data_IF_356401322351
#
_entry.id   IF_356401322351
#
_cell.length_a   1.000
_cell.length_b   1.000
_cell.length_c   1.000
_cell.angle_alpha   90.00
_cell.angle_beta   90.00
_cell.angle_gamma   90.00
#
_symmetry.space_group_name_H-M   'P 1'
#
loop_
_entity.id
_entity.type
_entity.pdbx_description
1 polymer ?
#
# COMPACT_ATOMS: atom_id res chain seq x y z
N UNK A 1 -24.58 4.06 29.17
CA UNK A 1 -24.05 4.52 28.19
C UNK A 1 -23.88 5.70 26.97
N UNK A 2 -22.90 6.66 27.23
CA UNK A 2 -22.92 7.82 26.48
C UNK A 2 -22.61 7.53 24.93
N UNK A 3 -23.50 8.46 24.97
CA UNK A 3 -23.43 9.20 23.04
C UNK A 3 -22.22 9.63 22.94
N UNK A 4 -21.36 9.68 23.34
CA UNK A 4 -20.08 10.23 23.04
C UNK A 4 -18.84 9.22 23.01
N UNK A 5 -19.05 7.78 23.34
CA UNK A 5 -18.14 6.80 23.03
C UNK A 5 -18.24 6.20 21.42
N UNK A 6 -19.56 6.65 20.67
CA UNK A 6 -19.31 6.50 19.13
C UNK A 6 -18.64 7.32 18.59
N UNK A 7 -18.35 8.40 18.55
CA UNK A 7 -18.13 9.22 17.85
C UNK A 7 -16.23 9.18 17.85
N UNK A 8 -16.16 8.61 19.29
CA UNK A 8 -14.44 8.70 19.26
C UNK A 8 -14.00 7.28 18.41
N UNK A 9 -14.47 6.44 18.21
CA UNK A 9 -13.57 5.41 17.49
C UNK A 9 -13.82 5.97 15.46
N UNK A 10 -14.57 6.61 15.28
CA UNK A 10 -14.77 7.28 14.04
C UNK A 10 -13.83 7.88 14.00
N UNK A 11 -13.71 8.85 15.03
CA UNK A 11 -12.55 9.69 14.80
C UNK A 11 -10.67 8.90 15.09
N UNK A 12 -10.90 8.10 16.04
CA UNK A 12 -9.43 7.54 16.00
C UNK A 12 -9.26 6.56 14.70
N UNK A 13 -10.37 6.00 14.28
CA UNK A 13 -10.08 5.41 12.83
C UNK A 13 -9.59 6.46 11.66
N UNK A 14 -10.16 7.60 11.74
CA UNK A 14 -9.94 8.58 10.39
C UNK A 14 -8.61 8.82 10.89
N UNK A 15 -8.47 8.93 12.49
CA UNK A 15 -7.06 10.22 12.48
C UNK A 15 -6.02 8.47 12.08
N UNK A 16 -6.13 7.90 12.50
CA UNK A 16 -5.18 6.98 11.74
C UNK A 16 -4.97 6.64 10.44
N UNK A 17 -5.91 6.66 9.78
CA UNK A 17 -6.08 6.53 8.10
C UNK A 17 -5.45 8.04 7.91
N UNK A 18 -5.80 9.41 8.00
CA UNK A 18 -5.52 10.91 8.11
C UNK A 18 -3.73 10.83 8.32
N UNK A 19 -3.50 9.87 9.66
CA UNK A 19 -1.94 9.75 9.59
C UNK A 19 -1.20 8.97 8.64
N UNK A 20 -1.68 8.15 8.36
CA UNK A 20 -0.59 7.30 7.37
C UNK A 20 -1.13 7.73 6.17
N UNK A 21 -2.37 8.53 5.52
CA UNK A 21 -1.87 9.16 4.20
C UNK A 21 -0.71 10.12 4.22
N UNK A 22 -1.00 11.23 5.60
CA UNK A 22 0.14 11.92 5.51
C UNK A 22 1.58 11.32 5.60
N UNK A 23 1.62 10.67 6.32
CA UNK A 23 3.09 10.00 6.02
C UNK A 23 3.33 9.08 5.04
N UNK A 24 2.45 8.06 4.17
CA UNK A 24 3.30 7.80 2.93
C UNK A 24 3.21 9.23 2.00
N UNK A 25 2.36 9.99 1.96
CA UNK A 25 2.49 11.61 1.37
C UNK A 25 3.82 12.04 1.36
N UNK A 26 4.87 12.10 2.62
CA UNK A 26 6.00 13.03 3.32
C UNK A 26 6.85 12.09 2.74
N UNK A 27 6.99 10.45 2.70
CA UNK A 27 7.64 9.42 2.37
C UNK A 27 8.08 9.76 0.95
N UNK A 28 7.26 9.82 -0.06
CA UNK A 28 7.14 9.71 -1.15
C UNK A 28 7.53 10.93 -1.90
N UNK A 29 7.54 12.27 -0.94
CA UNK A 29 7.90 13.43 -1.29
C UNK A 29 9.42 13.44 -1.01
N UNK A 30 9.86 13.03 -0.04
CA UNK A 30 11.21 12.57 0.08
C UNK A 30 12.30 12.02 -0.45
N UNK A 31 11.64 11.27 -1.06
CA UNK A 31 12.16 10.04 -2.17
C UNK A 31 11.84 10.83 -3.38
N UNK A 32 11.16 11.51 -3.94
CA UNK A 32 10.55 12.16 -5.06
C UNK A 32 11.62 13.54 -5.37
N UNK A 33 11.33 14.28 -4.41
CA UNK A 33 12.46 15.66 -4.30
C UNK A 33 13.75 15.66 -5.02
N UNK A 34 14.75 14.80 -3.79
CA UNK A 34 16.04 14.63 -4.49
C UNK A 34 15.82 13.65 -5.80
N UNK A 35 15.21 12.85 -6.68
CA UNK A 35 15.06 11.91 -7.67
C UNK A 35 15.00 12.97 -8.51
N UNK A 36 13.61 13.82 -8.73
CA UNK A 36 13.50 15.34 -9.58
C UNK A 36 14.91 16.08 -9.15
N UNK A 37 15.03 16.44 -8.94
CA UNK A 37 16.55 17.35 -8.33
C UNK A 37 17.70 16.67 -9.87
N UNK A 38 17.71 15.37 -9.61
CA UNK A 38 18.71 15.12 -10.87
C UNK A 38 18.11 15.23 -12.88
N UNK A 39 16.79 15.96 -12.69
CA UNK A 39 16.83 16.15 -14.04
C UNK A 39 15.59 14.92 -14.70
N UNK A 40 14.92 14.14 -13.96
CA UNK A 40 14.77 12.98 -14.61
C UNK A 40 13.62 12.91 -15.45
N UNK A 41 12.81 14.25 -15.02
CA UNK A 41 11.64 14.83 -15.98
C UNK A 41 11.81 15.06 -17.45
N UNK A 42 12.77 15.27 -17.95
CA UNK A 42 13.11 15.42 -19.32
C UNK A 42 12.91 14.29 -20.02
N UNK A 43 13.13 12.94 -19.21
CA UNK A 43 12.46 11.75 -19.81
C UNK A 43 10.85 11.20 -19.60
N UNK A 44 10.45 12.03 -19.19
CA UNK A 44 8.84 11.82 -18.82
C UNK A 44 8.00 11.32 -19.98
N UNK A 45 8.36 11.77 -20.85
CA UNK A 45 7.40 11.15 -22.27
C UNK A 45 8.13 10.29 -23.09
N UNK A 46 9.58 9.03 -22.45
CA UNK A 46 10.48 8.24 -23.06
C UNK A 46 9.31 6.98 -23.04
N UNK A 47 8.96 6.53 -23.96
CA UNK A 47 8.87 5.13 -23.27
C UNK A 47 9.43 3.63 -22.00
N UNK A 48 9.20 3.10 -21.63
CA UNK A 48 9.90 2.63 -20.72
C UNK A 48 10.70 1.23 -21.06
N UNK A 49 10.05 0.96 -22.60
CA UNK A 49 11.25 -0.14 -23.01
C UNK A 49 12.33 0.44 -23.66
N UNK A 50 12.68 1.60 -23.48
CA UNK A 50 14.21 2.18 -23.30
C UNK A 50 15.36 2.33 -22.81
N UNK A 51 14.74 1.35 -21.50
CA UNK A 51 15.47 1.11 -20.10
C UNK A 51 15.83 -0.02 -20.00
N UNK A 52 17.15 -0.81 -20.55
CA UNK A 52 17.44 -1.91 -20.82
C UNK A 52 17.79 -2.64 -19.85
N UNK A 53 17.66 -2.24 -18.22
CA UNK A 53 18.31 -3.07 -16.87
C UNK A 53 16.50 -3.27 -16.54
N UNK A 54 15.55 -2.85 -16.83
CA UNK A 54 14.00 -3.11 -15.92
C UNK A 54 13.40 -4.09 -16.50
N UNK A 55 13.64 -4.65 -17.95
CA UNK A 55 12.90 -6.34 -18.21
C UNK A 55 12.27 -5.20 -19.05
N UNK A 56 10.76 -6.14 -19.47
CA UNK A 56 9.58 -5.62 -20.68
C UNK A 56 9.15 -5.43 -19.84
N UNK A 57 8.34 -4.01 -20.18
CA UNK A 57 7.16 -3.24 -19.29
C UNK A 57 6.11 -4.39 -19.88
N UNK A 58 5.31 -4.88 -19.19
CA UNK A 58 3.83 -4.99 -19.25
C UNK A 58 2.58 -4.16 -20.38
N UNK A 59 2.78 -2.78 -19.83
CA UNK A 59 1.86 -1.60 -20.74
C UNK A 59 3.04 -0.56 -21.34
N UNK A 60 2.29 -0.30 -22.27
CA UNK A 60 3.37 0.77 -23.63
C UNK A 60 3.15 2.49 -22.38
N UNK A 61 3.76 2.42 -21.34
CA UNK A 61 3.42 3.73 -20.18
C UNK A 61 4.97 4.36 -20.71
N UNK A 62 4.73 5.72 -20.66
CA UNK A 62 5.78 6.95 -20.43
C UNK A 62 6.31 6.59 -19.18
N UNK A 63 7.21 6.62 -19.07
CA UNK A 63 7.99 6.80 -18.22
C UNK A 63 7.48 8.19 -16.86
N UNK A 64 7.10 9.01 -17.09
CA UNK A 64 5.97 9.98 -16.35
C UNK A 64 4.59 9.18 -15.82
N UNK A 65 4.08 8.84 -17.11
CA UNK A 65 2.66 7.82 -16.46
C UNK A 65 3.00 6.36 -14.91
N UNK A 66 4.39 6.00 -15.35
CA UNK A 66 4.78 4.82 -14.73
C UNK A 66 4.89 5.51 -13.23
N UNK A 67 5.85 7.01 -13.04
CA UNK A 67 6.07 7.33 -11.73
C UNK A 67 4.59 7.34 -10.69
N UNK A 68 3.47 8.10 -11.78
CA UNK A 68 2.49 8.74 -11.05
C UNK A 68 1.52 7.02 -10.55
N UNK A 69 1.71 6.37 -11.88
CA UNK A 69 1.08 4.69 -11.35
C UNK A 69 1.67 4.24 -9.53
N UNK A 70 3.32 4.43 -9.78
CA UNK A 70 3.83 3.61 -8.67
C UNK A 70 3.56 4.50 -7.18
N UNK A 71 3.41 5.74 -7.49
CA UNK A 71 2.90 6.73 -6.18
C UNK A 71 1.52 6.41 -5.40
N UNK A 72 0.38 5.86 -7.37
CA UNK A 72 -0.94 5.56 -6.42
C UNK A 72 -0.43 4.37 -5.88
N UNK A 73 0.16 3.31 -6.36
CA UNK A 73 0.58 2.05 -5.42
C UNK A 73 0.82 2.08 -4.42
N UNK A 74 2.13 3.26 -3.84
CA UNK A 74 2.55 3.17 -2.67
C UNK A 74 1.33 3.58 -1.75
N UNK A 75 0.60 4.83 -2.07
CA UNK A 75 -0.64 5.11 -1.20
C UNK A 75 -1.84 4.35 -1.53
N UNK A 76 -2.00 3.28 -1.67
CA UNK A 76 -3.11 2.30 -1.82
C UNK A 76 -2.05 1.07 -0.51
N UNK A 77 -1.12 0.60 -0.98
CA UNK A 77 -0.55 -0.05 0.14
C UNK A 77 -0.79 0.55 1.57
N UNK A 78 0.00 1.60 1.27
CA UNK A 78 0.44 2.40 2.50
C UNK A 78 -1.26 2.70 3.89
N UNK A 79 -2.50 2.76 2.75
CA UNK A 79 -3.76 3.05 3.84
C UNK A 79 -4.07 1.57 3.48
N UNK A 80 -3.54 0.17 3.19
CA UNK A 80 -4.40 -0.56 2.75
C UNK A 80 -3.55 -1.44 4.94
N UNK A 81 -2.48 -1.20 4.79
CA UNK A 81 -1.67 -1.31 5.83
C UNK A 81 -1.86 -0.88 7.01
N UNK A 82 -2.38 0.65 7.02
CA UNK A 82 -2.79 1.40 7.91
C UNK A 82 -4.52 1.10 8.31
N UNK A 83 -5.67 0.66 7.77
CA UNK A 83 -6.52 -0.03 8.16
C UNK A 83 -6.59 -1.19 8.23
N UNK A 84 -5.74 -2.22 8.36
CA UNK A 84 -5.65 -3.47 9.00
C UNK A 84 -5.20 -3.32 9.81
N UNK A 85 -4.04 -2.23 10.41
CA UNK A 85 -3.24 -2.13 11.25
C UNK A 85 -4.02 -1.42 12.99
N UNK A 86 -5.24 -0.58 12.24
CA UNK A 86 -6.15 0.19 12.81
C UNK A 86 -6.94 -1.30 13.32
N UNK A 87 -7.53 -1.74 12.49
CA UNK A 87 -8.54 -2.98 12.39
C UNK A 87 -7.85 -3.85 13.83
N UNK A 88 -6.79 -3.93 13.70
CA UNK A 88 -5.83 -5.11 15.05
C UNK A 88 -6.08 -4.57 15.97
N UNK A 89 -5.49 -3.25 16.19
CA UNK A 89 -5.35 -2.68 17.15
C UNK A 89 -7.03 -2.40 17.90
N UNK A 90 -8.21 -3.05 17.73
CA UNK A 90 -9.27 -2.84 17.91
C UNK A 90 -9.63 -4.40 18.72
N UNK A 91 -8.79 -4.99 18.51
CA UNK A 91 -8.86 -6.37 19.43
C UNK A 91 -7.65 -6.73 19.78
N UNK A 92 -7.01 -6.14 20.36
CA UNK A 92 -5.98 -5.53 21.17
C UNK A 92 -6.14 -5.44 22.21
N UNK A 93 -6.04 -6.17 23.52
CA UNK A 93 -5.48 -5.72 24.81
C UNK A 93 -5.04 -4.34 25.39
N UNK A 94 -3.94 -4.30 24.30
CA UNK A 94 -2.59 -3.78 24.94
C UNK A 94 -1.65 -3.40 23.50
N UNK A 95 -0.70 -2.87 23.48
CA UNK A 95 0.35 -2.43 22.54
C UNK A 95 0.96 -3.25 22.12
N UNK A 96 1.06 -4.00 23.55
CA UNK A 96 2.58 -5.09 23.28
C UNK A 96 1.86 -6.36 21.88
N UNK A 97 0.64 -6.96 22.69
CA UNK A 97 -0.01 -7.67 21.89
C UNK A 97 -0.72 -7.03 20.31
N UNK A 98 -0.98 -6.22 20.14
CA UNK A 98 -0.89 -5.14 18.56
C UNK A 98 0.05 -5.92 17.94
N UNK A 99 1.46 -5.41 18.65
CA UNK A 99 2.86 -5.29 17.75
C UNK A 99 2.74 -6.89 17.31
N UNK A 100 2.98 -8.03 18.77
CA UNK A 100 2.68 -9.54 18.02
C UNK A 100 2.15 -9.98 17.23
N UNK A 101 0.87 -9.14 17.10
CA UNK A 101 -0.23 -9.75 15.79
C UNK A 101 0.47 -9.14 14.34
N UNK A 102 0.98 -7.52 14.38
CA UNK A 102 1.02 -7.07 13.68
C UNK A 102 2.56 -7.08 13.09
N UNK A 103 3.37 -7.51 13.66
CA UNK A 103 4.85 -7.18 13.12
C UNK A 103 4.48 -8.62 11.98
N UNK A 104 4.55 -10.10 12.74
CA UNK A 104 4.38 -11.18 11.61
C UNK A 104 3.11 -11.05 10.34
N UNK A 105 2.19 -10.70 10.76
CA UNK A 105 1.52 -10.24 9.37
C UNK A 105 2.32 -9.29 8.06
N UNK A 106 2.95 -7.90 8.94
CA UNK A 106 3.72 -7.37 8.58
C UNK A 106 4.53 -7.68 7.48
N UNK A 107 5.56 -8.86 8.37
CA UNK A 107 7.03 -9.48 7.94
C UNK A 107 6.48 -10.19 6.46
N UNK A 108 5.21 -11.12 6.68
CA UNK A 108 5.53 -11.81 5.78
C UNK A 108 4.30 -11.73 4.78
N UNK A 109 3.74 -10.46 4.63
CA UNK A 109 3.28 -9.57 3.42
C UNK A 109 4.41 -8.89 2.82
N UNK A 110 5.10 -7.84 3.88
CA UNK A 110 6.59 -7.92 3.38
C UNK A 110 7.36 -7.89 2.18
N UNK A 111 7.64 -9.70 2.96
CA UNK A 111 8.40 -10.77 2.18
C UNK A 111 7.58 -11.19 1.04
N UNK A 112 6.16 -11.14 1.06
CA UNK A 112 5.34 -12.13 -0.32
C UNK A 112 5.73 -10.85 -1.23
N UNK A 113 4.87 -9.77 -0.76
CA UNK A 113 4.81 -8.40 -1.62
C UNK A 113 6.37 -8.01 -2.12
N UNK A 114 7.09 -7.68 -0.85
CA UNK A 114 8.54 -6.94 -1.64
C UNK A 114 9.14 -7.92 -2.52
N UNK A 115 9.64 -9.02 -2.18
CA UNK A 115 10.62 -10.01 -2.85
C UNK A 115 9.69 -10.49 -4.04
N UNK A 116 8.07 -10.60 -4.38
CA UNK A 116 7.68 -10.72 -5.92
C UNK A 116 7.16 -9.61 -6.72
N UNK A 117 6.76 -8.84 -5.99
CA UNK A 117 5.72 -7.71 -6.43
C UNK A 117 6.26 -6.30 -6.71
N UNK A 118 7.01 -5.73 -5.54
CA UNK A 118 7.87 -4.84 -5.44
C UNK A 118 9.16 -4.39 -6.02
N UNK A 119 9.88 -4.98 -5.87
CA UNK A 119 11.35 -4.93 -6.80
C UNK A 119 11.26 -4.21 -7.77
N UNK A 120 10.50 -4.62 -8.96
CA UNK A 120 10.37 -4.05 -10.39
C UNK A 120 8.68 -4.11 -10.96
N UNK A 121 8.22 -3.41 -10.27
CA UNK A 121 6.57 -3.59 -10.67
C UNK A 121 6.09 -2.83 -11.78
N UNK A 122 5.07 -3.66 -12.27
CA UNK A 122 4.69 -3.95 -13.64
C UNK A 122 5.58 -4.00 -14.70
N UNK A 123 6.75 -4.68 -14.43
CA UNK A 123 7.38 -5.16 -15.55
C UNK A 123 7.40 -6.68 -15.50
N UNK A 124 7.79 -7.13 -16.83
CA UNK A 124 8.34 -9.20 -17.17
C UNK A 124 9.72 -9.21 -16.42
N UNK A 125 9.65 -10.48 -15.55
CA UNK A 125 10.88 -10.68 -15.17
C UNK A 125 11.18 -12.10 -16.19
N UNK A 126 12.80 -12.19 -16.24
CA UNK A 126 13.32 -13.62 -16.73
C UNK A 126 12.70 -14.71 -16.22
N UNK A 127 12.52 -15.89 -16.11
CA UNK A 127 11.90 -17.10 -16.47
C UNK A 127 13.90 -17.70 -15.08
N UNK A 128 14.58 -17.14 -15.24
CA UNK A 128 16.07 -17.41 -14.44
C UNK A 128 15.67 -16.87 -12.90
N UNK A 129 15.14 -15.75 -13.14
CA UNK A 129 14.86 -14.89 -11.37
C UNK A 129 13.73 -15.59 -10.60
N UNK A 130 13.57 -17.00 -11.20
CA UNK A 130 12.75 -17.80 -10.22
C UNK A 130 10.79 -17.13 -10.65
N UNK A 131 11.00 -16.37 -11.39
CA UNK A 131 9.71 -15.55 -11.48
C UNK A 131 9.39 -16.28 -12.56
N UNK A 132 8.10 -16.85 -12.58
CA UNK A 132 7.97 -17.18 -14.31
C UNK A 132 6.82 -16.90 -14.68
N UNK A 133 6.20 -17.47 -15.78
CA UNK A 133 5.09 -16.84 -16.43
C UNK A 133 3.77 -16.99 -15.81
N UNK A 134 3.72 -17.18 -14.09
CA UNK A 134 2.79 -17.32 -13.37
C UNK A 134 2.19 -16.34 -13.08
N UNK A 135 2.91 -15.10 -12.95
CA UNK A 135 1.99 -13.68 -12.70
C UNK A 135 1.50 -13.08 -13.82
N UNK A 136 -0.05 -13.05 -13.49
CA UNK A 136 -0.76 -12.21 -14.53
C UNK A 136 -0.55 -10.58 -14.42
N UNK A 137 -0.57 -10.15 -15.43
CA UNK A 137 0.08 -8.62 -16.02
C UNK A 137 -1.28 -7.90 -15.11
N UNK A 138 -0.67 -7.01 -14.28
CA UNK A 138 -0.84 -6.15 -13.04
C UNK A 138 -1.10 -6.71 -12.19
N UNK A 139 -1.00 -7.70 -11.60
CA UNK A 139 -0.66 -8.55 -10.36
C UNK A 139 -0.55 -7.54 -9.10
N UNK A 140 0.45 -6.49 -9.35
CA UNK A 140 0.63 -5.39 -8.08
C UNK A 140 -0.48 -4.65 -8.04
N UNK A 141 -1.49 -4.25 -9.23
CA UNK A 141 -2.72 -3.35 -8.69
C UNK A 141 -3.38 -4.28 -8.38
N UNK A 142 -3.67 -5.26 -8.36
CA UNK A 142 -4.70 -6.16 -8.03
C UNK A 142 -4.71 -6.40 -6.43
N UNK A 143 -3.17 -6.78 -6.15
CA UNK A 143 -2.60 -6.99 -4.70
C UNK A 143 -2.73 -5.87 -3.99
N UNK A 144 -2.12 -4.36 -4.70
CA UNK A 144 -2.64 -3.42 -4.20
C UNK A 144 -4.24 -2.82 -3.85
N UNK A 145 -5.32 -3.14 -4.86
CA UNK A 145 -6.41 -3.28 -4.41
C UNK A 145 -7.29 -3.71 -3.24
N UNK A 146 -6.47 -5.21 -3.46
CA UNK A 146 -7.56 -6.55 -2.44
C UNK A 146 -6.33 -5.77 -1.11
N UNK A 147 -5.27 -5.12 -0.97
CA UNK A 147 -5.22 -4.74 0.43
C UNK A 147 -5.77 -3.80 1.01
N UNK A 148 -5.51 -2.74 0.30
CA UNK A 148 -7.05 -1.55 0.52
C UNK A 148 -7.84 -2.04 0.94
N UNK A 149 -8.97 -2.70 0.11
CA UNK A 149 -10.27 -2.94 0.23
C UNK A 149 -10.13 -3.77 1.33
N UNK A 150 -9.42 -4.66 2.14
CA UNK A 150 -9.73 -5.74 3.41
C UNK A 150 -9.12 -4.49 4.36
N UNK A 151 -8.32 -3.63 4.23
CA UNK A 151 -8.02 -3.12 5.12
C UNK A 151 -8.87 -1.79 5.66
N UNK A 152 -9.63 -1.13 4.18
CA UNK A 152 -10.37 -0.03 4.62
C UNK A 152 -12.41 -0.82 5.10
N UNK A 153 -12.69 -2.44 4.27
CA UNK A 153 -13.50 -2.66 4.80
C UNK A 153 -13.37 -3.37 6.03
N UNK A 154 -12.28 -3.80 6.61
CA UNK A 154 -12.00 -4.66 7.72
C UNK A 154 -12.43 -3.42 9.11
N UNK A 155 -12.04 -1.92 8.80
CA UNK A 155 -12.26 -0.77 9.87
C UNK A 155 -13.82 -0.77 9.82
N UNK A 156 -14.40 -0.40 8.05
CA UNK A 156 -15.89 -0.20 8.41
C UNK A 156 -16.48 -1.16 9.35
N UNK A 157 -15.89 -2.84 9.18
CA UNK A 157 -17.10 -3.85 10.03
C UNK A 157 -17.08 -3.07 11.46
N UNK A 158 -15.62 -3.13 11.40
CA UNK A 158 -15.68 -2.68 13.26
C UNK A 158 -16.29 -1.66 13.23
N UNK A 159 -16.29 -0.71 12.80
CA UNK A 159 -17.36 0.33 13.26
C UNK A 159 -18.62 0.40 13.07
N UNK A 160 -19.13 -0.79 11.93
CA UNK A 160 -20.33 -1.39 12.18
C UNK A 160 -20.68 -2.03 13.34
N UNK A 161 -20.03 -3.10 13.56
CA UNK A 161 -20.18 -4.07 15.33
C UNK A 161 -19.87 -3.25 16.22
N UNK A 162 -19.21 -2.49 16.49
CA UNK A 162 -19.66 -1.28 17.38
C UNK A 162 -21.10 -0.55 17.98
N UNK A 163 -21.46 0.15 16.46
CA UNK A 163 -22.37 0.50 16.62
C UNK A 163 -23.31 -0.16 16.49
N UNK A 164 -23.28 -1.76 16.30
CA UNK A 164 -24.78 -2.64 16.79
C UNK A 164 -24.66 -2.78 18.55
N UNK A 165 -23.45 -3.10 18.67
CA UNK A 165 -23.11 -3.15 20.50
C UNK A 165 -23.74 -2.50 21.01
N UNK A 166 -24.34 -1.33 20.91
CA UNK A 166 -24.70 -0.15 21.81
C UNK A 166 -25.79 0.66 21.94
N UNK A 167 -26.63 -0.99 20.87
CA UNK A 167 -28.17 -0.48 20.25
C UNK A 167 -29.04 -1.67 21.56
#
# INVERSE_FOLDING_TARGET
ASRRGRSVLNVQMGAALLSALVLAVVNITVYVIPFLAQGPLQFAACGLDGIWEWGTPWFDWTYGTYLLVLAGLILALSLGAAGLTAFLSQYSGNYIAMLLKAVPLFVAVGVVLGSWLLDRPFTFRPLWDGYGPWVPKGAEAVAAAVLLALGLGLCALACRRQRKREL
#
